data_IF_212925263603
#
_entry.id   IF_212925263603
#
_cell.length_a   1.000
_cell.length_b   1.000
_cell.length_c   1.000
_cell.angle_alpha   90.00
_cell.angle_beta   90.00
_cell.angle_gamma   90.00
#
_symmetry.space_group_name_H-M   'P 1'
#
loop_
_entity.id
_entity.type
_entity.pdbx_description
1 polymer ?
#
# COMPACT_ATOMS: atom_id res chain seq x y z
N UNK A 1 -5.22 1.83 -1.86
CA UNK A 1 -3.96 2.38 -1.96
C UNK A 1 -2.89 2.48 -3.53
N UNK A 2 -1.60 3.34 -2.59
CA UNK A 2 -0.74 3.51 -3.20
C UNK A 2 0.14 2.21 -4.19
N UNK A 3 -0.19 2.25 -5.77
CA UNK A 3 0.69 0.92 -6.29
C UNK A 3 2.44 0.88 -6.18
N UNK A 4 2.83 0.48 -4.94
CA UNK A 4 4.44 0.23 -5.22
C UNK A 4 5.05 -0.17 -6.21
N UNK A 5 5.93 0.38 -6.82
CA UNK A 5 6.00 0.02 -8.17
C UNK A 5 7.86 -0.46 -8.13
N UNK A 6 8.26 -0.19 -7.27
CA UNK A 6 9.86 -0.63 -7.25
C UNK A 6 10.55 -0.59 -5.55
N UNK A 7 11.47 -0.95 -5.16
CA UNK A 7 12.49 -0.46 -4.12
C UNK A 7 12.86 0.87 -3.95
N UNK A 8 13.23 1.42 -3.16
CA UNK A 8 13.91 2.75 -2.82
C UNK A 8 15.46 2.35 -3.03
N UNK A 9 15.94 3.65 -3.00
CA UNK A 9 17.16 4.09 -3.43
C UNK A 9 17.69 3.86 -4.93
N UNK A 10 19.19 3.07 -5.21
CA UNK A 10 19.59 3.20 -6.66
C UNK A 10 18.28 2.14 -7.77
N UNK A 11 17.29 1.14 -7.66
CA UNK A 11 16.33 0.80 -7.79
C UNK A 11 14.98 1.68 -7.98
N UNK A 12 14.77 2.79 -7.73
CA UNK A 12 14.12 3.46 -7.91
C UNK A 12 14.74 4.54 -9.35
N UNK A 13 13.77 4.37 -10.37
CA UNK A 13 13.82 5.21 -11.47
C UNK A 13 12.60 6.14 -11.76
N UNK A 14 12.70 7.08 -12.51
CA UNK A 14 11.86 8.41 -12.99
C UNK A 14 11.00 7.58 -14.26
N UNK A 15 9.94 7.13 -13.90
CA UNK A 15 8.57 6.80 -15.05
C UNK A 15 8.09 7.76 -15.38
N UNK A 16 7.72 7.84 -16.99
CA UNK A 16 7.06 8.90 -17.63
C UNK A 16 5.33 8.61 -17.37
N UNK A 17 5.32 6.83 -17.04
CA UNK A 17 3.76 7.01 -17.04
C UNK A 17 3.69 6.23 -15.75
N UNK A 18 2.63 5.47 -15.46
CA UNK A 18 2.71 4.23 -14.78
C UNK A 18 1.64 4.02 -14.57
N UNK A 19 0.94 2.55 -14.53
CA UNK A 19 -0.18 1.64 -14.45
C UNK A 19 -0.52 1.69 -13.07
N UNK A 20 -1.52 2.15 -12.63
CA UNK A 20 -1.84 1.37 -11.07
C UNK A 20 -2.57 0.39 -11.00
N UNK A 21 -2.35 -0.69 -10.16
CA UNK A 21 -3.69 -1.61 -9.68
C UNK A 21 -5.07 -1.16 -10.40
N UNK A 22 -5.81 0.29 -9.51
CA UNK A 22 -7.04 0.90 -10.12
C UNK A 22 -6.77 1.10 -11.36
N UNK A 23 -6.26 1.41 -12.23
CA UNK A 23 -6.18 1.91 -13.87
C UNK A 23 -6.26 0.36 -14.31
N UNK A 24 -5.33 -0.08 -14.09
CA UNK A 24 -5.79 -1.22 -14.90
C UNK A 24 -7.15 -1.90 -14.40
N UNK A 25 -7.98 -2.27 -13.61
CA UNK A 25 -8.81 -2.48 -12.82
C UNK A 25 -10.13 -1.95 -14.23
N UNK A 26 -9.63 -0.77 -14.11
CA UNK A 26 -10.67 0.46 -14.71
C UNK A 26 -10.98 -0.06 -16.49
N UNK A 27 -9.34 -0.27 -16.79
CA UNK A 27 -8.90 -0.17 -18.21
C UNK A 27 -9.98 -1.48 -18.69
N UNK A 28 -9.60 -2.40 -17.89
CA UNK A 28 -10.61 -4.02 -17.82
C UNK A 28 -12.10 -3.80 -17.92
N UNK A 29 -12.58 -2.42 -17.85
CA UNK A 29 -14.14 -2.19 -17.73
C UNK A 29 -14.20 -2.78 -15.96
N UNK A 30 -13.47 -2.94 -15.37
CA UNK A 30 -14.32 -3.13 -13.81
C UNK A 30 -14.83 -1.54 -13.01
N UNK A 31 -15.96 -1.78 -13.28
CA UNK A 31 -16.51 -0.88 -12.45
C UNK A 31 -16.22 -0.65 -10.41
N UNK A 32 -14.69 0.69 -9.73
CA UNK A 32 -14.62 0.40 -8.62
C UNK A 32 -15.35 1.52 -7.68
N UNK A 33 -16.08 0.87 -7.17
CA UNK A 33 -16.75 1.36 -6.22
C UNK A 33 -16.33 2.12 -5.22
N UNK A 34 -15.14 1.87 -4.85
CA UNK A 34 -14.39 2.59 -3.56
C UNK A 34 -13.35 4.00 -3.97
N UNK A 35 -13.97 4.39 -4.75
CA UNK A 35 -12.91 5.98 -5.49
C UNK A 35 -12.63 6.83 -4.74
N UNK A 36 -13.60 7.16 -4.14
CA UNK A 36 -13.60 8.31 -2.88
C UNK A 36 -12.87 7.78 -1.70
N UNK A 37 -12.87 6.62 -1.15
CA UNK A 37 -11.46 6.15 0.03
C UNK A 37 -10.45 6.18 -1.07
N UNK A 38 -10.37 5.91 -2.26
CA UNK A 38 -8.85 6.10 -2.98
C UNK A 38 -8.25 7.33 -3.30
N UNK A 39 -9.29 8.05 -3.41
CA UNK A 39 -8.93 9.96 -3.44
C UNK A 39 -8.67 9.87 -2.15
N UNK A 40 -9.32 9.85 -0.90
CA UNK A 40 -8.87 10.63 0.34
C UNK A 40 -7.54 9.87 0.80
N UNK A 41 -7.33 8.62 0.52
CA UNK A 41 -6.07 7.86 0.50
C UNK A 41 -5.04 8.89 -0.10
N UNK A 42 -5.18 9.13 -1.68
CA UNK A 42 -4.22 9.73 -2.31
C UNK A 42 -3.76 11.18 -1.46
N UNK A 43 -4.97 11.93 -1.32
CA UNK A 43 -4.78 13.20 -0.38
C UNK A 43 -3.68 12.80 1.07
N UNK A 44 -3.79 12.05 2.01
CA UNK A 44 -3.25 11.60 2.81
C UNK A 44 -1.66 11.52 2.73
N UNK A 45 -1.81 10.36 1.71
CA UNK A 45 -0.11 10.61 0.91
C UNK A 45 0.59 11.62 0.69
N UNK A 46 -0.06 12.23 -0.23
CA UNK A 46 0.91 13.63 -0.52
C UNK A 46 0.92 14.28 0.35
N UNK A 47 0.02 15.08 1.71
CA UNK A 47 0.43 15.40 2.78
C UNK A 47 1.14 14.59 3.39
N UNK A 48 1.37 13.70 3.89
CA UNK A 48 2.94 12.34 4.74
C UNK A 48 3.78 13.13 3.93
N UNK A 49 3.74 12.82 2.13
CA UNK A 49 5.16 13.34 1.45
C UNK A 49 5.73 14.55 1.33
N UNK A 50 5.08 15.60 1.85
CA UNK A 50 4.78 16.83 1.91
C UNK A 50 5.72 16.83 3.34
N UNK A 51 5.31 17.00 4.88
CA UNK A 51 5.46 16.79 5.96
C UNK A 51 6.80 15.90 5.79
N UNK A 52 7.15 15.04 5.04
CA UNK A 52 8.13 14.17 5.32
C UNK A 52 9.53 15.26 5.22
N UNK A 53 9.18 15.67 3.67
CA UNK A 53 10.49 16.27 3.09
C UNK A 53 10.61 17.51 3.53
N UNK A 54 9.59 18.21 4.24
CA UNK A 54 10.18 19.23 5.03
C UNK A 54 10.67 19.30 6.14
N UNK A 55 10.49 18.21 6.76
CA UNK A 55 11.44 17.43 7.71
C UNK A 55 12.55 17.07 7.78
N UNK A 56 13.04 16.49 6.50
CA UNK A 56 13.99 16.50 5.89
C UNK A 56 14.78 17.67 5.81
N UNK A 57 14.15 18.90 4.92
CA UNK A 57 15.07 19.68 4.71
C UNK A 57 15.32 20.94 5.99
N UNK A 58 14.85 20.42 6.65
CA UNK A 58 14.98 20.96 8.57
C UNK A 58 16.04 20.37 9.28
N UNK A 59 15.72 19.31 9.07
CA UNK A 59 17.17 18.32 9.71
C UNK A 59 18.25 18.14 9.19
N UNK A 60 18.59 18.63 8.21
CA UNK A 60 19.79 18.60 6.97
C UNK A 60 20.45 19.83 6.86
N UNK A 61 19.73 21.32 7.40
CA UNK A 61 20.42 22.46 7.18
C UNK A 61 21.18 22.29 8.82
N UNK A 62 21.24 21.88 9.83
CA UNK A 62 22.47 21.34 10.83
C UNK A 62 23.49 20.13 10.46
N UNK A 63 23.30 19.68 9.25
CA UNK A 63 24.28 18.56 8.66
C UNK A 63 25.20 18.62 8.70
N UNK A 64 26.31 17.99 8.62
CA UNK A 64 27.40 18.01 7.97
C UNK A 64 27.53 17.73 6.48
N UNK A 65 26.60 16.58 6.40
CA UNK A 65 25.90 15.83 4.83
C UNK A 65 24.63 15.59 4.86
N UNK A 66 23.42 16.39 4.31
CA UNK A 66 22.30 16.47 3.93
C UNK A 66 22.10 14.89 4.00
N UNK A 67 22.22 14.05 3.71
CA UNK A 67 21.93 12.76 3.16
C UNK A 67 21.55 11.89 4.76
N UNK A 68 22.28 12.22 5.09
CA UNK A 68 21.97 11.73 6.95
C UNK A 68 20.90 12.12 7.06
N UNK A 69 20.38 13.12 6.73
CA UNK A 69 18.98 13.62 7.65
C UNK A 69 17.36 12.46 6.82
N UNK A 70 18.35 12.41 5.51
CA UNK A 70 17.44 11.37 4.62
C UNK A 70 17.19 9.50 5.17
N UNK A 71 18.93 9.57 5.25
CA UNK A 71 18.90 8.10 5.99
C UNK A 71 18.22 7.59 7.02
N UNK A 72 18.35 9.00 8.14
CA UNK A 72 17.87 8.93 10.07
C UNK A 72 15.94 9.46 9.66
N UNK A 73 15.51 9.73 8.43
CA UNK A 73 14.12 9.97 8.64
C UNK A 73 13.24 9.02 7.54
N UNK A 74 13.60 7.93 7.34
CA UNK A 74 12.71 6.95 6.14
C UNK A 74 11.37 6.99 6.13
N UNK A 75 10.34 7.46 4.53
CA UNK A 75 9.45 7.43 4.72
C UNK A 75 8.40 6.55 5.14
N UNK A 76 7.39 6.70 5.73
CA UNK A 76 6.15 5.71 6.53
C UNK A 76 5.14 5.98 5.71
N UNK A 77 4.34 4.87 5.09
CA UNK A 77 3.14 5.80 4.22
C UNK A 77 1.86 5.54 5.16
N UNK A 78 0.99 6.44 5.30
CA UNK A 78 -0.19 6.81 5.88
C UNK A 78 -0.93 5.25 6.03
N UNK A 79 -1.46 5.37 6.86
CA UNK A 79 -2.52 4.74 7.02
C UNK A 79 -4.29 4.99 6.41
N UNK A 80 -4.65 4.71 5.68
CA UNK A 80 -5.79 5.11 4.75
C UNK A 80 -6.78 5.00 6.22
N UNK A 81 -7.85 5.74 5.50
CA UNK A 81 -9.46 5.84 6.67
C UNK A 81 -9.99 4.42 7.04
N UNK A 82 -10.58 4.17 8.03
CA UNK A 82 -11.29 2.73 7.88
C UNK A 82 -12.34 2.41 6.39
N UNK A 83 -12.04 1.37 6.00
CA UNK A 83 -13.46 0.77 4.89
C UNK A 83 -14.69 1.53 5.73
N UNK A 84 -15.73 1.93 5.05
CA UNK A 84 -17.33 1.99 5.14
C UNK A 84 -18.25 1.26 4.34
N UNK A 85 -19.26 1.07 4.72
CA UNK A 85 -20.41 0.53 3.95
C UNK A 85 -20.58 0.94 2.88
N UNK A 86 -20.31 2.30 2.83
CA UNK A 86 -20.84 3.06 1.15
C UNK A 86 -19.57 3.31 0.44
N UNK A 87 -18.46 2.54 0.58
CA UNK A 87 -17.35 1.90 0.12
C UNK A 87 -17.29 1.07 -0.83
N UNK A 88 -18.28 0.39 -0.63
CA UNK A 88 -18.67 -1.09 -0.72
C UNK A 88 -20.27 -0.97 -1.66
N UNK A 89 -21.05 -0.30 -1.52
CA UNK A 89 -22.45 -0.40 -2.15
C UNK A 89 -22.45 -0.40 -3.74
N UNK A 90 -23.11 -1.35 -3.89
CA UNK A 90 -23.39 -2.37 -5.35
C UNK A 90 -22.03 -3.11 -5.48
N UNK A 91 -20.90 -3.64 -4.91
CA UNK A 91 -19.84 -4.34 -5.10
C UNK A 91 -19.95 -5.86 -5.04
N UNK A 92 -19.63 -6.67 -6.24
CA UNK A 92 -19.92 -7.85 -6.02
C UNK A 92 -18.51 -8.76 -5.86
N UNK A 93 -17.23 -7.88 -5.44
CA UNK A 93 -15.96 -8.59 -4.38
C UNK A 93 -15.27 -7.31 -4.04
N UNK A 94 -13.88 -7.56 -3.37
CA UNK A 94 -13.39 -7.00 -2.87
C UNK A 94 -11.58 -6.64 -3.55
N UNK A 95 -10.96 -6.27 -3.49
CA UNK A 95 -10.02 -6.57 -4.14
C UNK A 95 -8.94 -5.20 -3.19
N UNK A 96 -8.32 -5.95 -2.07
CA UNK A 96 -7.83 -5.47 -1.26
C UNK A 96 -6.48 -5.35 -1.52
N UNK A 97 -5.42 -4.35 -0.88
CA UNK A 97 -3.51 -4.67 -1.60
C UNK A 97 -2.94 -4.23 -0.64
N UNK A 98 -2.45 -4.86 -0.41
CA UNK A 98 -1.09 -4.89 0.68
C UNK A 98 0.06 -4.14 0.28
N UNK A 99 0.48 -3.43 0.40
CA UNK A 99 1.74 -3.01 0.10
C UNK A 99 2.81 -2.60 0.81
N UNK A 100 4.02 -2.82 0.60
CA UNK A 100 4.85 -2.59 1.59
C UNK A 100 6.39 -2.04 0.54
N UNK A 101 6.81 -1.25 0.82
CA UNK A 101 8.21 -0.29 0.66
C UNK A 101 9.24 -1.41 1.07
N UNK A 102 10.16 -1.74 0.33
CA UNK A 102 11.59 -2.15 0.15
C UNK A 102 12.57 -1.38 -0.40
N UNK A 103 13.72 -1.92 0.25
CA UNK A 103 15.27 -1.15 -0.54
C UNK A 103 16.48 -1.27 0.09
N UNK A 104 17.30 -0.74 -0.73
CA UNK A 104 18.34 -0.81 -0.07
C UNK A 104 18.67 -0.56 0.98
N UNK A 105 19.64 -0.82 1.98
CA UNK A 105 19.72 -0.89 3.50
C UNK A 105 18.76 -0.97 4.57
N UNK A 106 17.46 -1.43 4.00
CA UNK A 106 16.10 -1.29 4.70
C UNK A 106 15.96 -2.73 4.86
N UNK A 107 16.10 -3.53 6.00
CA UNK A 107 15.97 -4.90 5.98
C UNK A 107 14.55 -4.76 6.50
N UNK A 108 14.02 -5.96 6.52
CA UNK A 108 12.34 -6.37 6.64
C UNK A 108 12.22 -6.85 7.90
N UNK A 109 11.67 -6.09 9.35
CA UNK A 109 11.62 -6.65 10.35
C UNK A 109 10.20 -7.19 10.88
N UNK A 110 10.57 -8.35 11.85
CA UNK A 110 9.11 -8.91 12.38
C UNK A 110 8.25 -7.86 13.24
N UNK A 111 7.58 -7.16 12.82
CA UNK A 111 6.60 -5.92 13.17
C UNK A 111 5.76 -5.40 12.36
N UNK A 112 4.39 -4.77 13.33
CA UNK A 112 3.20 -4.86 12.44
C UNK A 112 3.38 -4.00 11.09
N UNK A 113 2.64 -3.80 10.02
CA UNK A 113 3.03 -3.28 9.02
C UNK A 113 3.74 -3.78 8.51
N UNK A 114 4.78 -4.28 8.91
CA UNK A 114 6.14 -4.87 7.84
C UNK A 114 5.94 -6.28 8.01
N UNK A 115 6.45 -7.11 8.15
CA UNK A 115 6.17 -8.63 8.03
C UNK A 115 4.80 -9.19 8.54
N UNK A 116 4.34 -8.96 9.42
CA UNK A 116 2.96 -8.86 9.82
C UNK A 116 2.19 -7.50 9.34
N UNK A 117 0.51 -8.03 9.39
CA UNK A 117 -0.45 -7.35 8.74
C UNK A 117 -0.21 -6.04 9.99
N UNK A 118 -0.67 -4.69 9.82
CA UNK A 118 -0.68 -4.20 10.52
C UNK A 118 -2.30 -3.86 11.43
N UNK A 119 -2.36 -3.40 12.70
CA UNK A 119 -4.07 -3.35 12.98
C UNK A 119 -4.74 -3.18 12.11
N UNK A 120 -4.81 -1.86 11.56
CA UNK A 120 -5.91 -1.52 10.45
C UNK A 120 -6.12 -2.42 9.40
N UNK A 121 -5.16 -2.65 8.35
CA UNK A 121 -4.97 -3.90 7.29
C UNK A 121 -6.16 -5.04 8.04
N UNK A 122 -5.72 -5.42 9.23
CA UNK A 122 -6.39 -6.89 10.06
C UNK A 122 -8.22 -6.29 9.89
N UNK A 123 -8.49 -5.30 10.60
CA UNK A 123 -9.80 -4.72 11.08
C UNK A 123 -10.31 -4.64 9.49
N UNK A 124 -9.54 -4.09 8.50
CA UNK A 124 -10.19 -3.84 7.06
C UNK A 124 -10.70 -4.93 6.58
N UNK A 125 -9.73 -5.96 6.55
CA UNK A 125 -9.81 -7.96 6.10
C UNK A 125 -11.29 -8.41 7.08
N UNK A 126 -11.01 -8.45 7.97
CA UNK A 126 -12.02 -8.49 8.91
C UNK A 126 -13.46 -7.98 8.75
N UNK A 127 -13.69 -6.76 8.37
CA UNK A 127 -14.66 -5.91 8.30
C UNK A 127 -15.46 -6.54 6.68
N UNK A 128 -14.38 -6.50 5.88
CA UNK A 128 -14.93 -6.91 4.69
C UNK A 128 -15.27 -8.30 4.18
N UNK A 129 -14.79 -9.50 4.98
CA UNK A 129 -15.16 -10.51 5.65
C UNK A 129 -16.71 -10.56 6.04
N UNK A 130 -17.32 -9.70 6.96
CA UNK A 130 -18.23 -9.49 7.44
C UNK A 130 -19.01 -9.26 6.70
N UNK A 131 -19.01 -8.67 5.35
CA UNK A 131 -19.96 -8.45 4.90
C UNK A 131 -20.28 -9.49 3.30
N UNK A 132 -19.82 -10.34 3.51
CA UNK A 132 -19.93 -11.60 2.82
C UNK A 132 -19.48 -11.58 1.39
N UNK A 133 -18.24 -10.81 1.06
CA UNK A 133 -18.47 -10.27 -0.29
C UNK A 133 -16.90 -11.04 -0.33
N UNK A 134 -16.34 -11.94 -1.62
CA UNK A 134 -15.49 -12.42 -2.38
C UNK A 134 -14.12 -11.17 -2.12
N UNK A 135 -13.17 -12.14 -1.13
CA UNK A 135 -11.65 -10.83 -1.05
C UNK A 135 -10.73 -11.81 -2.18
N UNK A 136 -10.15 -10.98 -2.84
CA UNK A 136 -9.42 -11.04 -3.63
C UNK A 136 -7.89 -10.04 -3.12
N UNK A 137 -6.95 -10.49 -2.09
CA UNK A 137 -5.92 -10.34 -1.69
C UNK A 137 -4.87 -9.96 -2.47
N UNK A 138 -4.58 -8.86 -3.22
CA UNK A 138 -3.49 -9.02 -3.66
C UNK A 138 -1.86 -8.33 -2.87
N UNK A 139 -0.50 -8.91 -3.12
CA UNK A 139 0.33 -8.70 -2.19
C UNK A 139 1.25 -7.72 -2.94
N UNK A 140 1.34 -6.31 -2.95
CA UNK A 140 2.45 -5.52 -3.80
C UNK A 140 3.29 -5.61 -2.67
N UNK A 141 4.14 -6.68 -2.68
CA UNK A 141 5.41 -6.27 -1.52
C UNK A 141 6.72 -7.39 -1.98
N UNK A 142 7.68 -6.93 -1.81
CA UNK A 142 8.79 -7.61 -2.15
C UNK A 142 9.62 -8.50 -1.95
N UNK A 143 9.11 -8.92 -0.10
CA UNK A 143 9.37 -9.94 0.28
C UNK A 143 7.97 -10.67 0.92
N UNK A 144 7.87 -11.87 1.88
CA UNK A 144 6.70 -12.64 2.09
C UNK A 144 6.32 -11.58 3.35
N UNK A 145 4.97 -11.65 3.57
CA UNK A 145 4.24 -10.95 4.93
C UNK A 145 3.64 -12.50 5.34
N UNK A 146 3.52 -12.30 6.53
CA UNK A 146 2.45 -13.63 7.69
C UNK A 146 1.53 -13.11 7.37
N UNK A 147 0.81 -14.14 6.95
CA UNK A 147 -0.82 -14.30 6.38
C UNK A 147 -1.89 -14.98 7.58
N UNK A 148 -0.75 -16.46 8.14
CA UNK A 148 -1.71 -17.44 9.12
C UNK A 148 -2.80 -16.85 9.72
N UNK A 149 -3.02 -16.61 10.59
CA UNK A 149 -3.51 -15.92 11.26
C UNK A 149 -5.32 -15.15 10.58
N UNK A 150 -5.05 -14.20 9.54
CA UNK A 150 -5.82 -13.88 8.84
C UNK A 150 -6.77 -14.52 7.82
N UNK A 151 -5.97 -15.29 7.80
CA UNK A 151 -6.88 -16.58 6.49
C UNK A 151 -7.53 -17.49 7.06
N UNK A 152 -7.36 -17.92 8.65
CA UNK A 152 -8.12 -18.38 9.31
C UNK A 152 -9.46 -17.97 9.55
N UNK A 153 -9.40 -16.25 10.03
CA UNK A 153 -10.28 -15.70 10.69
C UNK A 153 -11.49 -15.12 9.33
N UNK A 154 -10.90 -14.89 8.41
CA UNK A 154 -11.48 -14.07 6.88
C UNK A 154 -11.29 -15.27 5.91
N UNK A 155 -12.64 -15.73 5.80
CA UNK A 155 -13.32 -17.33 5.55
C UNK A 155 -13.47 -16.65 3.75
N UNK A 156 -13.55 -15.40 3.59
CA UNK A 156 -14.49 -15.25 2.48
C UNK A 156 -12.66 -14.39 1.07
N UNK A 157 -11.76 -14.28 2.04
CA UNK A 157 -10.31 -14.38 1.40
C UNK A 157 -10.41 -15.63 -0.01
N UNK A 158 -10.79 -15.50 -1.05
CA UNK A 158 -11.40 -16.62 -2.15
C UNK A 158 -9.54 -16.51 -2.95
N UNK A 159 -8.80 -15.34 -3.24
CA UNK A 159 -7.65 -15.55 -3.65
C UNK A 159 -6.43 -14.81 -3.47
N UNK A 160 -5.37 -15.21 -3.57
CA UNK A 160 -4.39 -14.32 -3.18
C UNK A 160 -3.19 -14.25 -4.19
N UNK A 161 -3.18 -13.01 -4.60
CA UNK A 161 -2.15 -12.91 -5.93
C UNK A 161 -0.77 -12.03 -5.52
N UNK A 162 0.03 -12.41 -6.05
CA UNK A 162 1.42 -11.90 -5.07
C UNK A 162 2.28 -11.38 -6.61
N UNK A 163 2.16 -10.03 -6.43
CA UNK A 163 2.56 -9.08 -7.58
C UNK A 163 3.84 -8.69 -7.71
N UNK A 164 4.68 -8.86 -6.57
CA UNK A 164 6.04 -8.47 -5.72
C UNK A 164 5.64 -6.80 -6.16
N UNK A 165 7.22 -6.21 -6.70
CA UNK A 165 6.98 -5.06 -7.43
C UNK A 165 7.07 -4.58 -8.63
N UNK A 166 5.73 -4.65 -9.08
CA UNK A 166 5.61 -5.01 -10.94
C UNK A 166 6.04 -3.62 -11.37
N UNK A 167 6.88 -3.13 -11.28
CA UNK A 167 7.73 -1.84 -11.90
C UNK A 167 6.45 -0.68 -12.28
N UNK A 168 6.76 0.34 -13.89
CA UNK A 168 5.69 1.10 -14.15
C UNK A 168 4.08 0.22 -14.34
N UNK A 169 4.59 -1.01 -14.93
CA UNK A 169 2.91 -1.90 -15.98
C UNK A 169 2.09 -2.00 -14.62
N UNK A 170 2.40 -1.77 -13.57
CA UNK A 170 1.93 -2.84 -12.30
C UNK A 170 0.21 -3.20 -12.28
N UNK A 171 -0.30 -2.46 -12.90
CA UNK A 171 -1.73 -2.35 -13.21
C UNK A 171 -1.91 -3.40 -14.57
N UNK A 172 -1.23 -3.49 -15.09
CA UNK A 172 -1.21 -4.90 -16.43
C UNK A 172 -1.14 -6.18 -16.01
#
# INVERSE_FOLDING_TARGET
GKTVKGGIGSGDVNNRETVSIYQGLTDAGIHVTSKDWLTDYERRYAHARAAWKEKILADAKGMENPFDAYAANPFVMPTGRSIAADDMEGAAAAVYVISRISGEGKDRRREEGDYYLSAAEREDLLFLNGQNLPIVLILNVGAPIELTGILQEAQNIRAILHCSLPGQEGGH
#
